data_IF_609906607592
#
_entry.id   IF_609906607592
#
_cell.length_a   1.000
_cell.length_b   1.000
_cell.length_c   1.000
_cell.angle_alpha   90.00
_cell.angle_beta   90.00
_cell.angle_gamma   90.00
#
_symmetry.space_group_name_H-M   'P 1'
#
loop_
_entity.id
_entity.type
_entity.pdbx_description
1 polymer ?
#
# COMPACT_ATOMS: atom_id res chain seq x y z
N UNK A 1 -10.87 -3.07 -7.73
CA UNK A 1 -10.07 -2.09 -7.82
C UNK A 1 -9.38 -1.69 -6.49
N UNK A 2 -8.60 -1.46 -5.95
CA UNK A 2 -8.16 -0.99 -4.81
C UNK A 2 -6.72 0.17 -5.32
N UNK A 3 -7.24 2.01 -4.63
CA UNK A 3 -6.04 2.68 -4.85
C UNK A 3 -6.26 3.20 -3.08
N UNK A 4 -4.73 3.18 -3.64
CA UNK A 4 -4.30 3.52 -1.98
C UNK A 4 -2.97 4.50 -2.00
N UNK A 5 -3.50 6.03 -1.48
CA UNK A 5 -2.29 7.18 -1.27
C UNK A 5 -2.03 6.87 0.03
N UNK A 6 -0.35 6.42 0.30
CA UNK A 6 0.37 7.30 1.58
C UNK A 6 -0.08 5.80 1.96
N UNK A 7 0.39 5.53 3.25
CA UNK A 7 -0.43 4.73 4.25
C UNK A 7 -1.48 4.00 3.70
N UNK A 8 -2.39 4.02 3.17
CA UNK A 8 -3.22 3.50 2.39
C UNK A 8 -2.74 2.56 1.30
N UNK A 9 -1.72 3.17 0.62
CA UNK A 9 -0.91 1.91 -0.73
C UNK A 9 -0.76 1.12 0.05
N UNK A 10 -0.15 1.10 1.08
CA UNK A 10 0.79 -0.15 2.22
C UNK A 10 -0.78 -1.27 2.29
N UNK A 11 -1.58 -0.65 2.80
CA UNK A 11 -2.74 -1.37 3.37
C UNK A 11 -3.50 -1.84 2.28
N UNK A 12 -3.21 -1.48 1.10
CA UNK A 12 -4.20 -2.05 0.36
C UNK A 12 -3.24 -2.93 -0.88
N UNK A 13 -2.20 -2.67 -0.81
CA UNK A 13 -0.90 -4.09 -1.13
C UNK A 13 -1.27 -5.03 -0.05
N UNK A 14 -1.44 -4.86 1.37
CA UNK A 14 -2.06 -6.08 2.43
C UNK A 14 -3.17 -6.76 1.91
N UNK A 15 -4.41 -5.79 1.35
CA UNK A 15 -5.62 -6.01 1.00
C UNK A 15 -5.17 -6.97 0.07
N UNK A 16 -4.56 -6.67 -1.08
CA UNK A 16 -4.47 -7.64 -2.30
C UNK A 16 -4.04 -8.88 -2.34
N UNK A 17 -2.71 -9.24 -1.26
CA UNK A 17 -2.25 -10.16 -1.09
C UNK A 17 -3.35 -11.30 -0.12
N UNK A 18 -3.86 -10.70 0.60
CA UNK A 18 -4.89 -11.45 1.45
C UNK A 18 -6.05 -11.59 1.13
N UNK A 19 -6.76 -11.03 -0.10
CA UNK A 19 -7.91 -11.26 -0.62
C UNK A 19 -7.73 -11.18 -1.88
N UNK A 20 -7.15 -12.41 -2.99
CA UNK A 20 -6.63 -11.85 -4.45
C UNK A 20 -7.66 -12.11 -5.00
N UNK A 21 -8.93 -12.96 -4.71
CA UNK A 21 -10.25 -12.89 -5.83
C UNK A 21 -11.00 -12.46 -5.38
N UNK A 22 -10.81 -11.39 -4.53
CA UNK A 22 -12.08 -10.24 -4.43
C UNK A 22 -11.34 -8.92 -4.83
N UNK A 23 -9.99 -8.65 -5.19
CA UNK A 23 -9.35 -7.38 -5.47
C UNK A 23 -8.74 -7.38 -6.83
N UNK A 24 -9.32 -7.01 -7.87
CA UNK A 24 -8.91 -7.03 -9.18
C UNK A 24 -8.11 -6.18 -9.50
N UNK A 25 -7.09 -5.85 -8.61
CA UNK A 25 -6.06 -5.11 -8.58
C UNK A 25 -5.91 -4.22 -7.66
N UNK A 26 -4.63 -3.17 -7.71
CA UNK A 26 -4.48 -2.25 -6.19
C UNK A 26 -3.46 -1.19 -7.33
N UNK A 27 -3.31 -0.28 -6.86
CA UNK A 27 -2.42 1.02 -7.19
C UNK A 27 -1.71 1.53 -5.97
N UNK A 28 -0.90 1.66 -6.03
CA UNK A 28 -0.14 2.52 -4.85
C UNK A 28 0.68 3.72 -5.43
N UNK A 29 0.28 4.92 -4.72
CA UNK A 29 0.15 6.36 -4.81
C UNK A 29 0.78 7.20 -3.91
N UNK A 30 1.58 7.84 -4.58
CA UNK A 30 2.28 8.95 -3.30
C UNK A 30 1.37 9.44 -1.94
N UNK A 31 1.93 9.52 -1.08
CA UNK A 31 0.90 10.03 0.35
C UNK A 31 1.50 10.18 1.58
N UNK A 32 0.57 10.77 2.74
CA UNK A 32 1.79 10.62 3.79
C UNK A 32 1.01 9.27 4.78
N UNK A 33 2.73 8.67 5.10
CA UNK A 33 2.79 7.36 5.83
C UNK A 33 3.19 6.84 4.79
N UNK A 34 3.69 6.87 3.66
CA UNK A 34 4.35 5.83 2.62
C UNK A 34 5.15 5.44 3.57
N UNK A 35 5.95 5.95 4.09
CA UNK A 35 7.93 5.43 4.21
C UNK A 35 7.71 3.88 5.27
N UNK A 36 6.23 4.81 6.46
CA UNK A 36 5.98 3.52 7.62
C UNK A 36 7.07 4.02 8.63
N UNK A 37 7.51 3.33 9.55
CA UNK A 37 8.31 3.40 10.40
C UNK A 37 9.83 2.46 10.13
N UNK A 38 10.19 2.58 8.75
CA UNK A 38 11.37 1.75 8.15
C UNK A 38 11.11 -0.08 7.98
N UNK A 39 12.38 -0.42 7.93
CA UNK A 39 12.32 -2.03 7.81
C UNK A 39 12.23 -2.83 9.15
N UNK A 40 13.18 -2.05 10.22
CA UNK A 40 13.14 -2.52 11.26
C UNK A 40 12.43 -1.55 12.61
N UNK A 41 12.16 -2.26 13.70
CA UNK A 41 12.20 -1.81 15.08
C UNK A 41 13.12 -0.65 15.37
N UNK A 42 12.52 0.66 16.13
CA UNK A 42 13.50 2.00 16.31
C UNK A 42 12.96 2.12 17.72
N UNK A 43 13.46 2.96 18.18
CA UNK A 43 13.06 3.48 19.81
C UNK A 43 11.32 3.97 19.30
N UNK A 44 10.98 3.58 20.72
CA UNK A 44 9.73 4.18 21.27
C UNK A 44 9.33 5.45 21.11
N UNK A 45 8.20 5.59 20.05
CA UNK A 45 7.61 6.93 20.44
C UNK A 45 6.32 6.82 20.70
N UNK A 46 5.93 7.77 21.76
CA UNK A 46 4.62 7.77 22.11
C UNK A 46 3.50 9.20 21.32
N UNK A 47 2.65 9.10 20.78
CA UNK A 47 2.47 10.19 19.81
C UNK A 47 1.11 10.93 20.45
N UNK A 48 0.79 11.86 20.58
CA UNK A 48 -0.51 12.59 20.68
C UNK A 48 -0.61 13.46 19.52
N UNK A 49 -1.49 12.84 18.98
CA UNK A 49 -1.99 13.34 17.85
C UNK A 49 -2.63 14.89 18.03
N UNK A 50 -2.62 16.63 17.41
CA UNK A 50 -3.49 17.25 17.47
C UNK A 50 -5.13 16.57 18.07
N UNK A 51 -5.89 17.31 18.38
CA UNK A 51 -7.05 17.31 18.92
C UNK A 51 -7.72 18.54 17.67
N UNK A 52 -7.88 18.09 16.65
CA UNK A 52 -8.70 18.74 15.67
C UNK A 52 -10.07 18.87 15.99
N UNK A 53 -10.79 19.72 15.58
CA UNK A 53 -12.50 19.14 15.57
C UNK A 53 -12.93 18.53 14.50
N UNK A 54 -12.95 16.72 15.36
CA UNK A 54 -13.02 15.67 14.34
C UNK A 54 -14.58 15.26 14.55
N UNK A 55 -15.16 14.89 13.12
CA UNK A 55 -16.19 14.43 12.67
C UNK A 55 -16.52 13.22 12.91
N UNK A 56 -17.03 12.45 13.41
CA UNK A 56 -17.54 11.08 13.69
C UNK A 56 -16.92 10.14 12.38
N UNK A 57 -16.99 10.65 11.30
CA UNK A 57 -17.02 10.33 9.84
C UNK A 57 -15.47 9.90 9.47
N UNK A 58 -14.08 10.61 10.36
CA UNK A 58 -12.95 11.05 10.03
C UNK A 58 -12.33 9.51 10.71
N UNK A 59 -11.28 9.01 9.98
CA UNK A 59 -10.45 8.12 10.39
C UNK A 59 -9.92 8.49 11.64
N UNK A 60 -9.91 7.60 12.57
CA UNK A 60 -9.21 7.45 13.77
C UNK A 60 -7.55 7.78 13.80
N UNK A 61 -7.75 9.22 14.57
CA UNK A 61 -6.09 10.08 14.49
C UNK A 61 -5.25 9.27 14.63
N UNK A 62 -5.16 8.50 16.18
CA UNK A 62 -4.21 7.54 17.04
C UNK A 62 -3.87 6.84 16.29
N UNK A 63 -5.05 5.89 15.63
CA UNK A 63 -4.41 4.79 14.17
C UNK A 63 -3.92 5.50 13.05
N UNK A 64 -4.15 6.40 12.57
CA UNK A 64 -2.83 7.30 11.19
C UNK A 64 -1.73 7.45 11.56
N UNK A 65 -1.80 7.95 13.23
CA UNK A 65 -0.31 7.93 13.47
C UNK A 65 0.67 7.02 13.75
N UNK A 66 -0.12 6.02 14.27
CA UNK A 66 0.39 4.25 14.44
C UNK A 66 0.85 4.00 13.33
N UNK A 67 0.18 3.63 12.83
CA UNK A 67 0.06 2.96 11.87
C UNK A 67 1.21 3.93 10.22
N UNK A 68 1.13 5.02 10.38
CA UNK A 68 2.13 5.58 9.58
C UNK A 68 3.13 5.52 9.88
N UNK A 69 3.81 4.80 11.23
CA UNK A 69 5.30 4.53 11.80
C UNK A 69 5.65 3.05 11.96
N UNK A 70 4.43 2.06 11.12
CA UNK A 70 4.74 0.94 11.94
C UNK A 70 5.72 0.49 10.68
N UNK A 71 6.41 -0.51 11.58
CA UNK A 71 7.34 -1.44 11.13
C UNK A 71 7.49 -2.57 9.37
N UNK A 72 7.77 -1.68 8.70
CA UNK A 72 7.49 -2.44 7.07
C UNK A 72 9.06 -2.96 6.56
N UNK A 73 9.48 -4.66 7.11
CA UNK A 73 10.23 -5.40 6.10
C UNK A 73 9.86 -5.79 4.61
N UNK A 74 10.53 -5.21 4.12
CA UNK A 74 10.99 -5.54 2.52
C UNK A 74 10.12 -6.80 1.88
N UNK A 75 10.52 -7.84 2.52
CA UNK A 75 10.11 -9.28 2.48
C UNK A 75 8.86 -9.69 3.01
N UNK A 76 8.14 -9.04 4.22
CA UNK A 76 6.61 -8.98 4.85
C UNK A 76 6.03 -8.23 3.16
N UNK A 77 6.51 -7.20 3.29
CA UNK A 77 5.82 -6.92 1.70
C UNK A 77 5.81 -7.06 0.42
N UNK A 78 6.70 -8.25 -0.42
CA UNK A 78 6.75 -8.82 -1.07
C UNK A 78 6.63 -10.40 -0.74
N UNK A 79 5.39 -10.51 0.16
CA UNK A 79 4.97 -11.88 0.08
C UNK A 79 3.46 -11.83 -0.40
N UNK A 80 3.00 -10.50 0.28
CA UNK A 80 1.73 -10.22 -0.41
C UNK A 80 1.65 -9.81 -1.67
N UNK A 81 2.63 -8.93 -2.32
CA UNK A 81 2.64 -8.93 -3.87
C UNK A 81 2.82 -10.48 -4.59
N UNK A 82 3.46 -11.70 -4.18
CA UNK A 82 3.78 -12.86 -4.70
C UNK A 82 2.07 -13.50 -4.63
N UNK A 83 1.47 -13.48 -2.95
CA UNK A 83 0.37 -13.56 -2.88
C UNK A 83 -0.62 -13.09 -3.78
N UNK A 84 -0.64 -11.87 -4.28
CA UNK A 84 -1.56 -11.72 -5.22
C UNK A 84 -1.45 -12.05 -6.75
N UNK A 85 -0.29 -11.92 -7.18
CA UNK A 85 0.60 -12.56 -8.79
C UNK A 85 -0.26 -14.25 -9.04
N UNK A 86 0.03 -15.31 -7.80
CA UNK A 86 -0.41 -16.76 -7.63
C UNK A 86 -1.76 -17.02 -7.56
N UNK A 87 -2.17 -16.09 -7.17
CA UNK A 87 -4.31 -16.06 -6.63
C UNK A 87 -5.00 -15.19 -6.99
N UNK A 88 -4.91 -14.07 -7.85
CA UNK A 88 -5.58 -13.67 -8.54
C UNK A 88 -6.12 -13.13 -9.70
N UNK A 89 -5.39 -14.44 -10.13
CA UNK A 89 -5.25 -14.86 -12.05
C UNK A 89 -5.01 -13.31 -12.96
N UNK A 90 -4.16 -12.77 -12.66
CA UNK A 90 -3.65 -11.58 -13.09
C UNK A 90 -2.14 -11.20 -13.25
N UNK A 91 -1.65 -11.50 -14.18
CA UNK A 91 0.01 -11.13 -14.40
C UNK A 91 0.62 -9.98 -14.35
N UNK A 92 -0.48 -8.90 -13.75
CA UNK A 92 0.38 -7.85 -13.40
C UNK A 92 -0.83 -6.60 -12.23
N UNK A 93 -1.08 -7.87 -11.51
CA UNK A 93 -2.64 -7.46 -9.86
C UNK A 93 -1.70 -6.04 -9.51
N UNK A 94 -0.98 -5.79 -9.32
CA UNK A 94 -0.01 -4.22 -8.66
C UNK A 94 0.55 -3.42 -9.86
N UNK A 95 0.47 -2.03 -9.90
CA UNK A 95 0.64 -1.05 -9.76
C UNK A 95 1.38 -0.22 -8.62
N UNK A 96 2.29 0.82 -9.30
CA UNK A 96 3.36 1.37 -8.67
C UNK A 96 3.28 3.07 -9.52
N UNK A 97 2.32 3.90 -8.80
CA UNK A 97 1.74 4.85 -9.17
C UNK A 97 2.63 6.11 -8.37
N UNK A 98 3.16 5.92 -7.44
CA UNK A 98 4.14 6.76 -6.14
C UNK A 98 5.45 6.52 -7.25
N UNK A 99 5.88 8.32 -6.84
CA UNK A 99 7.54 8.99 -7.06
C UNK A 99 8.21 8.06 -6.03
N UNK A 100 8.05 8.11 -4.87
CA UNK A 100 8.87 8.16 -3.86
C UNK A 100 8.84 6.19 -3.60
N UNK A 101 10.33 5.73 -3.28
CA UNK A 101 10.53 4.38 -3.00
C UNK A 101 11.05 3.80 -1.91
N UNK A 102 10.22 4.15 -0.75
CA UNK A 102 10.75 3.49 0.66
C UNK A 102 11.23 2.47 0.43
N UNK A 103 11.71 1.74 1.01
CA UNK A 103 12.25 0.25 1.28
C UNK A 103 11.55 -0.44 0.92
N UNK A 104 10.53 -0.66 1.64
CA UNK A 104 9.33 -1.53 1.40
C UNK A 104 8.72 -1.91 -0.44
N UNK A 105 8.59 -0.58 -0.54
CA UNK A 105 7.76 -0.16 -2.12
C UNK A 105 9.29 -0.17 -3.56
N UNK A 106 9.93 0.31 -2.91
CA UNK A 106 11.37 -0.56 -3.82
C UNK A 106 11.73 -1.98 -4.15
N UNK A 107 11.35 -2.45 -2.88
CA UNK A 107 11.43 -3.97 -2.83
C UNK A 107 9.98 -4.93 -3.89
N UNK A 108 9.00 -4.11 -3.61
CA UNK A 108 8.15 -4.55 -4.66
C UNK A 108 7.43 -3.87 -5.82
N UNK A 109 8.00 -3.24 -6.16
CA UNK A 109 8.50 -2.68 -7.19
C UNK A 109 9.14 -3.26 -8.63
N UNK A 110 9.98 -3.81 -7.89
CA UNK A 110 11.47 -5.09 -8.00
C UNK A 110 10.68 -6.29 -8.34
N UNK A 111 9.62 -6.87 -8.04
CA UNK A 111 9.03 -8.09 -8.12
C UNK A 111 8.76 -7.90 -9.19
N UNK A 112 8.77 -9.02 -10.25
CA UNK A 112 8.01 -9.55 -11.28
C UNK A 112 6.79 -9.42 -11.50
N UNK A 113 5.66 -8.79 -12.44
CA UNK A 113 4.51 -8.74 -12.53
C UNK A 113 4.20 -7.29 -11.83
N UNK A 114 5.20 -6.88 -11.58
CA UNK A 114 4.74 -5.63 -10.31
C UNK A 114 4.66 -4.48 -12.05
N UNK A 115 4.33 -3.58 -11.94
CA UNK A 115 4.17 -2.35 -13.34
C UNK A 115 3.95 -1.33 -12.78
N UNK A 116 5.43 -0.42 -13.07
CA UNK A 116 5.28 1.11 -12.07
C UNK A 116 4.88 2.26 -13.69
N UNK A 117 3.79 2.53 -13.59
CA UNK A 117 2.69 3.24 -14.29
C UNK A 117 1.94 4.54 -13.76
N UNK A 118 1.88 5.48 -14.37
CA UNK A 118 0.92 6.52 -14.29
C UNK A 118 -0.89 5.62 -13.51
N UNK A 119 -1.38 6.75 -12.20
CA UNK A 119 -2.20 6.15 -11.71
C UNK A 119 -3.58 5.87 -13.01
N UNK A 120 -3.91 7.18 -13.65
CA UNK A 120 -4.70 6.67 -15.00
C UNK A 120 -4.40 5.51 -15.66
N UNK A 121 -3.40 5.21 -15.86
CA UNK A 121 -3.02 3.92 -17.18
C UNK A 121 -3.54 2.88 -16.15
N UNK A 122 -2.67 2.74 -15.16
CA UNK A 122 -3.37 1.53 -13.95
C UNK A 122 -4.68 1.54 -13.97
N UNK A 123 -5.41 2.62 -13.23
CA UNK A 123 -6.86 2.48 -13.49
C UNK A 123 -7.85 2.03 -15.09
N UNK A 124 -7.10 2.60 -16.10
CA UNK A 124 -7.71 2.59 -17.16
C UNK A 124 -7.45 0.45 -17.71
N UNK A 125 -6.24 -0.11 -17.33
CA UNK A 125 -5.94 -1.38 -17.35
C UNK A 125 -6.91 -2.18 -16.29
N UNK A 126 -7.33 -1.71 -15.26
CA UNK A 126 -7.82 -2.93 -14.26
C UNK A 126 -9.42 -2.59 -14.88
N UNK A 127 -9.98 -1.23 -15.10
CA UNK A 127 -11.40 -1.28 -15.92
C UNK A 127 -11.84 -2.18 -17.00
N UNK A 128 -10.82 -2.24 -17.73
CA UNK A 128 -10.57 -3.50 -18.84
C UNK A 128 -10.61 -4.68 -19.00
N UNK A 129 -10.83 -5.31 -17.23
CA UNK A 129 -10.59 -6.70 -16.89
C UNK A 129 -12.48 -7.39 -17.03
N UNK A 130 -12.27 -8.41 -17.88
CA UNK A 130 -13.66 -8.97 -17.65
C UNK A 130 -14.33 -8.99 -16.19
#
# INVERSE_FOLDING_TARGET
>A
TVVGRGLGGYVGLLIAGARPELVAGVVVCDGPGLAGGGPSPHSPVVVAPPHPAMSADDPDPFALVELARDVRPDDYATTYVRQALQFSGLEAPVAVAAVVRPPWLAAVAAEPGVVSEPLSAALARFAALP
#
